data_IF_817256529922
#
_entry.id   IF_817256529922
#
_cell.length_a   1.000
_cell.length_b   1.000
_cell.length_c   1.000
_cell.angle_alpha   90.00
_cell.angle_beta   90.00
_cell.angle_gamma   90.00
#
_symmetry.space_group_name_H-M   'P 1'
#
loop_
_entity.id
_entity.type
_entity.pdbx_description
1 polymer ?
#
# COMPACT_ATOMS: atom_id res chain seq x y z
N UNK A 1 -19.67 -2.64 21.72
CA UNK A 1 -19.77 -3.54 20.52
C UNK A 1 -20.73 -2.93 19.50
N UNK A 2 -21.81 -2.17 20.18
CA UNK A 2 -22.90 -1.65 19.30
C UNK A 2 -22.46 -0.61 18.25
N UNK A 3 -21.36 0.28 19.01
CA UNK A 3 -21.09 1.46 18.32
C UNK A 3 -20.85 1.38 16.95
N UNK A 4 -19.55 0.29 16.99
CA UNK A 4 -18.80 0.33 15.59
C UNK A 4 -19.98 -0.31 14.52
N UNK A 5 -20.86 -1.49 14.56
CA UNK A 5 -22.02 -2.06 13.52
C UNK A 5 -22.99 -0.85 13.10
N UNK A 6 -23.06 -0.11 13.96
CA UNK A 6 -23.93 1.56 13.31
C UNK A 6 -22.92 2.28 12.56
N UNK A 7 -21.96 2.44 13.14
CA UNK A 7 -20.73 3.46 12.08
C UNK A 7 -20.44 2.66 11.02
N UNK A 8 -19.73 1.18 10.51
CA UNK A 8 -19.98 0.55 10.26
C UNK A 8 -20.86 0.47 8.49
N UNK A 9 -22.31 0.83 9.30
CA UNK A 9 -23.56 0.52 8.22
C UNK A 9 -23.17 1.86 8.00
N UNK A 10 -23.33 3.33 8.67
CA UNK A 10 -23.49 4.47 8.10
C UNK A 10 -22.09 4.53 7.11
N UNK A 11 -21.10 4.11 7.57
CA UNK A 11 -19.70 3.80 6.33
C UNK A 11 -20.33 3.49 4.59
N UNK A 12 -21.00 2.19 5.07
CA UNK A 12 -21.74 1.73 4.29
C UNK A 12 -22.67 2.52 3.10
N UNK A 13 -23.13 3.11 3.89
CA UNK A 13 -24.07 3.89 2.91
C UNK A 13 -23.55 5.22 2.27
N UNK A 14 -23.36 6.27 3.22
CA UNK A 14 -22.68 7.47 3.36
C UNK A 14 -21.45 7.27 4.09
N UNK A 15 -20.41 6.85 3.38
CA UNK A 15 -19.16 7.51 3.46
C UNK A 15 -18.65 9.15 3.68
N UNK A 16 -19.75 10.36 2.85
CA UNK A 16 -18.57 11.05 2.55
C UNK A 16 -19.69 11.90 4.05
N UNK A 17 -20.53 11.43 5.15
CA UNK A 17 -21.22 12.15 5.60
C UNK A 17 -20.13 11.41 6.79
N UNK A 18 -19.77 10.57 6.80
CA UNK A 18 -18.94 10.24 7.73
C UNK A 18 -17.60 10.96 7.84
N UNK A 19 -17.10 11.03 6.85
CA UNK A 19 -15.03 11.89 6.80
C UNK A 19 -16.19 13.38 7.05
N UNK A 20 -17.20 13.92 7.07
CA UNK A 20 -17.33 15.39 7.10
C UNK A 20 -17.60 15.42 8.74
N UNK A 21 -18.57 14.26 9.50
CA UNK A 21 -18.56 14.13 10.75
C UNK A 21 -16.97 14.41 11.79
N UNK A 22 -16.25 13.37 10.92
CA UNK A 22 -14.82 13.53 11.60
C UNK A 22 -14.22 14.77 11.34
N UNK A 23 -14.64 15.59 11.07
CA UNK A 23 -13.91 17.00 10.70
C UNK A 23 -14.32 17.97 11.90
N UNK A 24 -15.39 17.35 13.25
CA UNK A 24 -15.34 18.00 14.44
C UNK A 24 -14.19 17.38 15.04
N UNK A 25 -13.21 18.47 15.67
CA UNK A 25 -12.20 18.70 16.35
C UNK A 25 -12.25 18.12 18.03
N UNK A 26 -13.68 18.45 18.05
CA UNK A 26 -14.18 18.02 19.43
C UNK A 26 -14.18 16.61 19.67
N UNK A 27 -13.93 15.22 18.59
CA UNK A 27 -14.16 14.12 18.66
C UNK A 27 -12.79 13.15 18.74
N UNK A 28 -11.99 13.93 18.40
CA UNK A 28 -10.37 13.59 18.12
C UNK A 28 -10.08 13.55 19.89
N UNK A 29 -10.42 14.41 20.72
CA UNK A 29 -10.39 14.50 21.73
C UNK A 29 -11.07 13.46 22.83
N UNK A 30 -11.68 12.60 22.59
CA UNK A 30 -12.87 11.60 22.89
C UNK A 30 -11.84 10.26 23.33
N UNK A 31 -11.78 9.54 24.41
CA UNK A 31 -11.03 8.53 23.83
C UNK A 31 -11.94 7.17 23.46
N UNK A 32 -13.26 7.42 23.27
CA UNK A 32 -13.93 5.95 22.67
C UNK A 32 -13.89 6.30 21.35
N UNK A 33 -13.46 7.69 20.95
CA UNK A 33 -12.88 7.70 19.29
C UNK A 33 -11.54 6.93 18.83
N UNK A 34 -10.61 7.50 19.54
CA UNK A 34 -9.06 7.72 19.35
C UNK A 34 -8.60 6.35 20.03
N UNK A 35 -9.15 5.86 20.83
CA UNK A 35 -8.66 4.33 21.45
C UNK A 35 -9.62 2.76 20.60
N UNK A 36 -10.91 3.48 20.03
CA UNK A 36 -11.71 2.11 19.36
C UNK A 36 -12.25 2.21 18.04
N UNK A 37 -12.16 3.37 17.48
CA UNK A 37 -12.87 3.69 16.15
C UNK A 37 -11.96 4.27 14.96
N UNK A 38 -11.06 5.34 15.71
CA UNK A 38 -10.07 5.78 14.76
C UNK A 38 -9.39 5.14 13.99
N UNK A 39 -8.72 3.65 14.39
CA UNK A 39 -7.51 2.64 13.57
C UNK A 39 -8.80 1.91 12.77
N UNK A 40 -9.74 2.14 13.53
CA UNK A 40 -11.52 0.71 12.44
C UNK A 40 -11.43 1.46 11.46
N UNK A 41 -12.01 2.68 11.26
CA UNK A 41 -12.02 4.26 10.35
C UNK A 41 -10.29 3.70 9.16
N UNK A 42 -10.09 3.72 9.54
CA UNK A 42 -8.38 3.52 9.05
C UNK A 42 -8.41 2.45 8.20
N UNK A 43 -8.79 1.22 9.16
CA UNK A 43 -8.57 0.06 8.13
C UNK A 43 -9.41 -0.34 7.39
N UNK A 44 -10.75 0.48 7.26
CA UNK A 44 -12.05 0.15 6.41
C UNK A 44 -11.40 0.88 5.17
N UNK A 45 -11.35 1.94 5.45
CA UNK A 45 -10.69 3.03 4.30
C UNK A 45 -9.67 2.30 3.45
N UNK A 46 -9.00 1.41 3.86
CA UNK A 46 -7.26 0.50 3.95
C UNK A 46 -7.85 -0.12 3.33
N UNK A 47 -8.79 -1.17 3.20
CA UNK A 47 -9.29 -2.85 3.10
C UNK A 47 -10.33 -2.32 1.81
N UNK A 48 -11.11 -1.64 1.73
CA UNK A 48 -12.11 -1.01 0.39
C UNK A 48 -11.66 -0.97 -0.22
N UNK A 49 -11.30 -1.56 -1.71
CA UNK A 49 -10.76 -1.67 -3.04
C UNK A 49 -11.41 -2.02 -3.91
N UNK A 50 -12.97 -2.24 -3.68
CA UNK A 50 -13.76 -2.72 -4.00
C UNK A 50 -15.46 -2.48 -3.88
N UNK A 51 -16.19 -2.70 -5.00
CA UNK A 51 -17.78 -2.45 -5.24
C UNK A 51 -18.35 -3.29 -4.43
N UNK A 52 -18.42 -4.35 -4.30
CA UNK A 52 -18.69 -5.42 -3.33
C UNK A 52 -18.29 -6.76 -4.04
N UNK A 53 -18.00 -8.38 -3.45
CA UNK A 53 -17.89 -9.44 -4.05
C UNK A 53 -19.54 -9.47 -5.40
N UNK A 54 -18.88 -9.86 -6.50
CA UNK A 54 -19.65 -9.95 -6.95
C UNK A 54 -19.58 -11.43 -7.54
N UNK A 55 -21.19 -11.82 -8.10
CA UNK A 55 -21.01 -13.18 -8.66
C UNK A 55 -21.83 -13.20 -10.08
N UNK A 56 -21.45 -14.25 -11.40
CA UNK A 56 -22.42 -13.94 -12.06
C UNK A 56 -23.32 -15.30 -12.20
N UNK A 57 -24.71 -14.95 -12.37
CA UNK A 57 -25.24 -16.16 -12.78
C UNK A 57 -25.24 -17.07 -14.13
N UNK A 58 -24.51 -18.37 -14.25
CA UNK A 58 -24.14 -18.93 -15.17
C UNK A 58 -25.55 -19.19 -16.04
N UNK A 59 -25.08 -18.75 -17.13
CA UNK A 59 -26.26 -19.12 -18.68
C UNK A 59 -26.79 -20.72 -18.24
N UNK A 60 -27.51 -21.38 -18.06
CA UNK A 60 -28.11 -22.75 -18.56
C UNK A 60 -28.36 -23.41 -20.11
N UNK A 61 -28.45 -22.15 -21.04
CA UNK A 61 -28.23 -22.54 -22.46
C UNK A 61 -27.53 -22.38 -23.36
N UNK A 62 -26.11 -21.56 -22.46
CA UNK A 62 -24.99 -22.00 -23.51
C UNK A 62 -23.57 -23.10 -23.01
N UNK A 63 -23.93 -23.41 -21.81
CA UNK A 63 -23.39 -24.49 -21.53
C UNK A 63 -24.09 -25.66 -21.09
N UNK A 64 -25.55 -26.02 -21.72
CA UNK A 64 -26.61 -27.19 -20.91
C UNK A 64 -26.18 -28.62 -21.19
N UNK A 65 -24.75 -28.94 -21.70
CA UNK A 65 -24.09 -30.08 -21.84
C UNK A 65 -23.54 -30.78 -20.48
N UNK A 66 -22.94 -29.95 -20.11
CA UNK A 66 -22.42 -29.63 -18.52
C UNK A 66 -23.10 -29.91 -17.71
N UNK A 67 -24.37 -29.09 -17.77
CA UNK A 67 -25.69 -28.63 -16.68
C UNK A 67 -25.90 -29.71 -16.72
N UNK A 68 -26.18 -30.92 -17.61
CA UNK A 68 -26.86 -32.24 -17.66
C UNK A 68 -26.26 -33.17 -16.87
N UNK A 69 -25.00 -33.37 -16.41
CA UNK A 69 -23.89 -33.93 -15.90
C UNK A 69 -23.59 -34.05 -14.51
N UNK A 70 -23.73 -32.46 -13.76
CA UNK A 70 -23.84 -31.92 -12.90
C UNK A 70 -25.07 -31.82 -11.52
N UNK A 71 -25.32 -32.32 -11.04
CA UNK A 71 -26.35 -32.15 -9.90
C UNK A 71 -26.15 -30.40 -9.28
N UNK A 72 -27.26 -29.87 -9.01
CA UNK A 72 -26.79 -28.09 -8.63
C UNK A 72 -26.34 -27.92 -7.86
N UNK A 73 -25.37 -28.55 -7.41
CA UNK A 73 -24.85 -28.02 -6.12
C UNK A 73 -23.16 -28.27 -6.31
N UNK A 74 -23.14 -28.84 -7.63
CA UNK A 74 -21.32 -29.21 -7.77
C UNK A 74 -20.86 -29.51 -9.46
N UNK A 75 -20.78 -28.07 -10.19
CA UNK A 75 -20.22 -28.23 -11.36
C UNK A 75 -18.71 -28.05 -11.11
N UNK A 76 -18.00 -28.81 -11.82
CA UNK A 76 -16.34 -28.43 -11.95
C UNK A 76 -15.73 -26.93 -12.01
N UNK A 77 -15.45 -26.32 -10.61
CA UNK A 77 -15.31 -24.86 -10.51
C UNK A 77 -16.14 -24.31 -9.47
N UNK A 78 -16.97 -24.48 -9.01
CA UNK A 78 -18.01 -23.96 -7.87
C UNK A 78 -19.69 -24.50 -7.78
N UNK A 79 -20.19 -23.89 -6.72
CA UNK A 79 -21.22 -24.20 -6.09
C UNK A 79 -22.48 -24.05 -7.39
N UNK A 80 -22.98 -24.60 -7.91
CA UNK A 80 -23.88 -24.79 -8.89
C UNK A 80 -24.69 -23.12 -8.66
N UNK A 81 -25.12 -22.50 -10.40
CA UNK A 81 -26.19 -21.52 -10.52
C UNK A 81 -25.04 -20.48 -10.80
N UNK A 82 -24.22 -20.13 -10.01
CA UNK A 82 -23.11 -19.14 -9.96
C UNK A 82 -21.68 -19.43 -9.85
N UNK A 83 -20.75 -18.45 -10.73
CA UNK A 83 -19.84 -17.94 -10.57
C UNK A 83 -19.14 -18.03 -8.90
N UNK A 84 -17.84 -18.84 -9.01
CA UNK A 84 -17.23 -18.23 -7.25
C UNK A 84 -17.27 -16.92 -6.94
N UNK A 85 -17.09 -16.72 -5.99
CA UNK A 85 -16.99 -15.19 -5.18
C UNK A 85 -16.26 -14.93 -5.69
N UNK A 86 -16.11 -13.78 -6.68
CA UNK A 86 -15.27 -12.47 -7.17
C UNK A 86 -14.98 -11.24 -6.59
N UNK A 87 -14.08 -11.01 -5.40
CA UNK A 87 -13.62 -10.05 -4.82
C UNK A 87 -13.31 -8.88 -5.94
N UNK A 88 -14.57 -8.09 -6.52
CA UNK A 88 -13.97 -6.89 -7.76
C UNK A 88 -12.69 -5.60 -7.14
N UNK A 89 -11.90 -5.83 -7.60
CA UNK A 89 -10.87 -4.60 -7.08
C UNK A 89 -11.37 -3.82 -7.98
N UNK A 90 -11.60 -2.54 -7.53
CA UNK A 90 -11.84 -0.94 -8.55
C UNK A 90 -11.13 -0.18 -8.41
N UNK A 91 -10.20 0.41 -9.67
CA UNK A 91 -8.92 1.40 -9.22
C UNK A 91 -9.98 2.46 -8.65
N UNK A 92 -11.41 3.07 -9.00
CA UNK A 92 -11.79 3.94 -8.94
C UNK A 92 -12.13 3.88 -7.20
N UNK A 93 -12.69 3.11 -6.72
CA UNK A 93 -13.29 2.74 -5.49
C UNK A 93 -12.03 2.34 -4.54
N UNK A 94 -10.63 2.00 -5.03
CA UNK A 94 -9.38 1.84 -4.52
C UNK A 94 -8.68 3.36 -3.92
N UNK A 95 -8.70 4.35 -5.01
CA UNK A 95 -8.25 5.45 -5.19
C UNK A 95 -9.48 6.43 -4.72
N UNK A 96 -10.26 6.21 -4.44
CA UNK A 96 -11.73 7.36 -3.49
C UNK A 96 -11.14 6.74 -1.83
N UNK A 97 -11.10 5.47 -1.65
CA UNK A 97 -10.96 5.41 -0.49
C UNK A 97 -10.09 5.34 0.49
N UNK A 98 -8.58 5.45 -0.31
CA UNK A 98 -7.38 6.00 -0.26
C UNK A 98 -7.05 7.46 -0.39
N UNK A 99 -7.74 8.11 -0.62
CA UNK A 99 -8.04 9.69 -0.89
C UNK A 99 -8.44 9.60 0.34
N UNK A 100 -9.43 9.40 0.71
CA UNK A 100 -10.02 9.79 2.23
C UNK A 100 -9.35 9.08 3.17
N UNK A 101 -8.35 7.92 2.74
CA UNK A 101 -7.53 7.89 4.21
C UNK A 101 -6.32 8.74 4.13
N UNK A 102 -6.12 9.23 3.23
CA UNK A 102 -5.16 10.69 3.60
C UNK A 102 -5.56 12.03 3.81
N UNK A 103 -6.84 12.00 3.34
CA UNK A 103 -8.07 13.19 4.32
C UNK A 103 -7.91 12.80 5.84
N UNK A 104 -8.14 11.79 6.35
CA UNK A 104 -8.38 11.08 7.72
C UNK A 104 -6.54 11.36 8.05
N UNK A 105 -5.65 11.31 7.65
CA UNK A 105 -4.49 10.96 8.72
C UNK A 105 -4.46 12.70 8.63
N UNK A 106 -4.41 13.25 7.62
CA UNK A 106 -4.21 14.86 7.94
C UNK A 106 -5.76 15.61 8.89
N UNK A 107 -6.47 14.91 9.74
CA UNK A 107 -7.35 15.58 10.44
C UNK A 107 -5.97 14.98 11.96
N UNK A 108 -5.24 13.99 11.77
CA UNK A 108 -4.88 13.26 13.20
C UNK A 108 -3.49 15.05 13.09
N UNK A 109 -3.94 15.62 14.35
CA UNK A 109 -2.94 17.04 14.72
C UNK A 109 -1.87 16.29 15.76
N UNK A 110 -1.68 15.54 16.20
CA UNK A 110 -1.08 14.76 17.33
C UNK A 110 -0.23 13.15 16.73
N UNK A 111 0.68 13.36 17.47
CA UNK A 111 1.75 11.56 17.10
C UNK A 111 0.49 10.58 18.14
N UNK A 112 -0.06 10.84 18.84
CA UNK A 112 -0.84 10.31 19.76
C UNK A 112 -1.85 9.88 18.53
N UNK A 113 -2.63 10.80 17.77
CA UNK A 113 -3.96 10.09 17.41
C UNK A 113 -3.28 9.44 15.74
N UNK A 114 -1.95 9.67 15.49
CA UNK A 114 -1.18 9.35 14.42
C UNK A 114 -1.55 7.53 14.48
N UNK A 115 -0.99 6.87 15.65
CA UNK A 115 -0.41 5.66 15.71
C UNK A 115 -1.60 4.93 15.42
N UNK A 116 -3.11 4.87 16.19
CA UNK A 116 -4.00 3.92 15.99
C UNK A 116 -5.03 4.02 14.23
N UNK A 117 -4.30 5.22 14.21
CA UNK A 117 -4.65 4.98 12.36
C UNK A 117 -3.72 4.47 11.30
N UNK A 118 -2.60 4.81 12.07
CA UNK A 118 -1.46 3.98 10.88
C UNK A 118 -1.49 2.24 10.93
N UNK A 119 -1.84 2.28 12.38
CA UNK A 119 -2.16 0.83 12.45
C UNK A 119 -3.19 0.02 12.32
N UNK A 120 -4.44 0.96 12.17
CA UNK A 120 -5.47 0.60 11.43
C UNK A 120 -5.08 0.21 9.74
N UNK A 121 -4.87 1.30 9.08
CA UNK A 121 -4.39 1.49 7.85
C UNK A 121 -3.49 0.09 7.51
N UNK A 122 -2.56 0.02 8.22
CA UNK A 122 -1.71 -1.31 8.24
C UNK A 122 -2.87 -2.48 7.69
N UNK A 123 -3.23 -2.80 9.05
CA UNK A 123 -4.11 -3.83 9.16
C UNK A 123 -5.30 -3.94 7.86
N UNK A 124 -5.73 -3.25 7.04
CA UNK A 124 -6.92 -2.82 6.25
C UNK A 124 -5.78 -3.33 5.09
N UNK A 125 -4.82 -2.85 4.96
CA UNK A 125 -4.07 -3.08 3.68
C UNK A 125 -4.04 -4.32 3.25
N UNK A 126 -3.39 -5.28 4.11
CA UNK A 126 -3.56 -6.68 4.69
C UNK A 126 -4.64 -7.29 3.99
N UNK A 127 -5.75 -6.77 4.34
CA UNK A 127 -6.73 -6.91 3.86
C UNK A 127 -7.25 -6.34 2.08
N UNK A 128 -6.89 -7.90 1.75
CA UNK A 128 -7.69 -7.47 -0.13
C UNK A 128 -6.80 -7.84 -0.95
N UNK A 129 -6.76 -7.38 -2.15
CA UNK A 129 -6.17 -6.97 -3.51
C UNK A 129 -5.00 -6.09 -3.01
N UNK A 130 -3.76 -6.31 -3.38
CA UNK A 130 -2.48 -5.21 -3.52
C UNK A 130 -2.98 -3.79 -4.37
N UNK A 131 -2.51 -2.76 -3.43
CA UNK A 131 -2.01 -1.04 -3.82
C UNK A 131 -1.94 -0.99 -5.08
N UNK A 132 -2.86 -0.88 -6.10
CA UNK A 132 -2.26 -0.62 -7.60
C UNK A 132 -1.49 0.59 -7.86
N UNK A 133 -2.70 1.50 -7.07
CA UNK A 133 -2.37 3.22 -7.41
C UNK A 133 -2.39 3.95 -5.98
N UNK A 134 -1.10 4.48 -5.15
CA UNK A 134 -1.64 5.15 -4.17
C UNK A 134 -1.86 7.12 -4.51
N UNK A 135 -2.66 7.46 -4.43
CA UNK A 135 -2.81 9.02 -3.94
C UNK A 135 -1.90 9.73 -3.60
N UNK A 136 -1.76 10.92 -4.45
CA UNK A 136 -0.57 12.02 -3.87
C UNK A 136 -0.38 12.30 -2.58
N UNK A 137 -2.16 12.82 -2.35
CA UNK A 137 -2.37 13.21 -0.96
C UNK A 137 -1.74 11.84 0.23
N UNK A 138 -2.37 10.88 -0.04
CA UNK A 138 -1.47 10.03 1.02
C UNK A 138 -0.50 9.76 0.66
N UNK A 139 0.22 9.92 -0.19
CA UNK A 139 1.95 9.67 -0.24
C UNK A 139 2.60 10.95 0.52
N UNK A 140 1.71 12.01 0.03
CA UNK A 140 2.42 13.52 0.55
C UNK A 140 2.45 13.28 2.45
N UNK A 141 1.37 13.10 2.84
CA UNK A 141 0.79 12.77 3.98
C UNK A 141 2.18 12.12 4.96
N UNK A 142 2.05 10.03 4.32
CA UNK A 142 3.05 9.80 4.58
C UNK A 142 4.26 10.40 4.56
N UNK A 143 5.06 10.98 3.56
CA UNK A 143 5.80 11.26 3.31
C UNK A 143 6.30 12.59 4.67
N UNK A 144 5.49 13.78 4.91
CA UNK A 144 5.42 14.68 6.09
C UNK A 144 5.66 13.99 7.61
N UNK A 145 4.92 12.40 7.88
CA UNK A 145 5.07 12.02 8.91
C UNK A 145 6.44 11.48 9.28
N UNK A 146 6.93 10.54 8.24
CA UNK A 146 8.53 10.45 8.35
C UNK A 146 8.86 11.55 8.13
N UNK A 147 9.03 12.67 7.29
CA UNK A 147 10.28 13.56 7.37
C UNK A 147 10.13 13.82 9.32
N UNK A 148 9.03 14.22 10.01
CA UNK A 148 9.04 14.54 11.53
C UNK A 148 9.55 13.88 12.33
N UNK A 149 9.85 11.96 12.41
CA UNK A 149 10.19 10.83 13.27
C UNK A 149 9.83 10.95 14.39
N UNK A 150 10.27 10.08 15.44
CA UNK A 150 11.19 9.20 14.63
C UNK A 150 9.97 7.84 14.09
N UNK A 151 10.39 7.06 13.00
CA UNK A 151 9.74 5.98 12.55
C UNK A 151 9.57 5.02 13.57
N UNK A 152 7.81 5.15 13.88
CA UNK A 152 7.50 3.94 14.77
C UNK A 152 7.44 3.29 13.48
N UNK A 153 7.27 1.78 14.16
CA UNK A 153 6.67 0.33 13.22
C UNK A 153 5.59 0.42 13.04
N UNK A 154 4.86 1.38 13.10
CA UNK A 154 3.05 0.88 12.19
C UNK A 154 3.64 1.95 11.07
N UNK A 155 3.83 2.97 11.44
CA UNK A 155 4.06 3.76 9.93
C UNK A 155 5.28 3.58 8.81
N UNK A 156 6.34 2.46 9.24
CA UNK A 156 6.83 1.42 8.45
C UNK A 156 6.28 0.79 7.57
N UNK A 157 5.48 0.19 8.27
CA UNK A 157 4.61 -1.33 8.05
C UNK A 157 3.33 -0.42 6.46
N UNK A 158 3.36 0.37 7.46
CA UNK A 158 1.57 0.99 6.54
C UNK A 158 2.61 1.66 5.00
N UNK A 159 4.12 1.87 5.08
CA UNK A 159 4.72 3.18 4.41
C UNK A 159 4.47 1.54 3.06
N UNK A 160 5.22 0.63 3.78
CA UNK A 160 5.57 -0.57 2.83
C UNK A 160 4.42 -1.43 1.98
N UNK A 161 3.30 -1.15 2.52
CA UNK A 161 2.01 -2.15 2.10
C UNK A 161 1.49 -0.82 1.23
N UNK A 162 1.31 0.20 1.01
CA UNK A 162 0.97 1.42 0.18
C UNK A 162 1.76 1.28 -0.66
N UNK A 163 3.16 0.64 -1.16
CA UNK A 163 4.31 0.92 -1.94
C UNK A 163 4.46 2.16 -2.25
N UNK A 164 4.08 3.37 -1.63
CA UNK A 164 5.19 4.16 -1.87
C UNK A 164 6.18 3.51 -1.12
N UNK A 165 7.25 2.87 -1.10
CA UNK A 165 8.86 2.91 -1.00
C UNK A 165 9.22 4.23 -1.77
N UNK A 166 9.75 5.17 -0.50
CA UNK A 166 10.72 6.27 -1.04
C UNK A 166 11.78 6.11 -1.75
N UNK A 167 12.31 4.76 -2.20
CA UNK A 167 13.84 4.11 -2.78
C UNK A 167 13.25 3.88 -3.51
N UNK A 168 11.89 3.34 -4.23
CA UNK A 168 11.70 3.02 -5.61
C UNK A 168 11.12 4.25 -6.42
N UNK A 169 10.24 4.98 -5.34
CA UNK A 169 9.82 6.50 -6.28
C UNK A 169 10.97 7.69 -6.35
N UNK A 170 11.68 7.81 -5.64
CA UNK A 170 12.90 8.65 -5.11
C UNK A 170 14.17 8.65 -5.57
N UNK A 171 15.14 8.64 -5.29
CA UNK A 171 16.55 8.82 -6.40
C UNK A 171 17.14 7.62 -6.54
N UNK A 172 17.10 7.38 -8.05
CA UNK A 172 17.54 6.16 -8.55
C UNK A 172 18.53 5.32 -8.27
N UNK A 173 19.92 6.69 -7.53
CA UNK A 173 21.22 6.00 -6.85
C UNK A 173 21.08 5.09 -5.88
N UNK A 174 20.35 5.60 -5.16
CA UNK A 174 19.99 4.64 -3.99
C UNK A 174 19.02 3.28 -4.25
N UNK A 175 18.22 3.45 -4.90
CA UNK A 175 16.95 1.85 -5.23
C UNK A 175 18.49 1.43 -6.22
N UNK A 176 19.63 1.81 -7.24
CA UNK A 176 20.58 0.87 -7.45
C UNK A 176 21.31 0.27 -6.70
N UNK A 177 21.74 1.31 -5.66
CA UNK A 177 22.70 0.76 -4.27
C UNK A 177 21.86 -0.42 -3.81
N UNK A 178 20.69 -0.20 -3.14
CA UNK A 178 19.82 -1.07 -1.87
C UNK A 178 19.99 -2.87 -2.87
N UNK A 179 19.81 -2.46 -4.18
CA UNK A 179 19.78 -3.71 -5.20
C UNK A 179 20.80 -4.45 -4.94
N UNK A 180 22.37 -3.69 -5.73
CA UNK A 180 23.58 -4.02 -6.18
C UNK A 180 23.75 -4.49 -4.60
N UNK A 181 23.94 -4.02 -3.27
CA UNK A 181 24.78 -4.60 -2.08
C UNK A 181 23.66 -5.44 -1.17
N UNK A 182 22.61 -5.10 -1.46
CA UNK A 182 21.44 -5.66 -0.40
C UNK A 182 21.02 -4.35 0.83
N UNK A 183 20.08 -4.91 1.62
CA UNK A 183 19.36 -4.41 2.74
C UNK A 183 19.35 -5.09 3.87
N UNK A 184 19.98 -4.52 5.05
CA UNK A 184 20.23 -4.98 6.35
C UNK A 184 19.04 -4.43 7.26
N UNK A 185 18.16 -4.24 7.49
CA UNK A 185 17.14 -4.35 8.71
C UNK A 185 16.79 -5.36 9.42
N UNK A 186 15.20 -5.37 9.82
CA UNK A 186 14.46 -6.63 10.67
C UNK A 186 14.68 -7.43 9.77
N UNK A 187 14.58 -7.43 8.05
CA UNK A 187 14.69 -8.65 7.31
C UNK A 187 15.55 -8.37 6.63
N UNK A 188 16.15 -8.86 6.21
CA UNK A 188 17.77 -8.82 5.38
C UNK A 188 17.82 -9.73 3.65
N UNK A 189 17.83 -8.43 2.92
CA UNK A 189 17.41 -8.92 1.46
C UNK A 189 19.08 -8.97 0.89
N UNK A 190 19.01 -10.34 0.38
CA UNK A 190 19.99 -10.20 -0.15
C UNK A 190 20.67 -9.53 -1.31
N UNK A 191 21.83 -9.42 -2.01
CA UNK A 191 22.36 -8.35 -2.82
C UNK A 191 21.99 -9.50 -4.31
N UNK A 192 21.44 -8.93 -5.48
CA UNK A 192 21.51 -8.92 -6.16
C UNK A 192 22.24 -8.40 -7.50
N UNK A 193 23.89 -8.66 -7.18
CA UNK A 193 24.85 -8.03 -7.94
C UNK A 193 25.13 -9.35 -9.06
N UNK A 194 24.18 -9.90 -9.29
CA UNK A 194 24.99 -11.37 -10.12
C UNK A 194 24.02 -10.36 -12.04
N UNK A 195 23.12 -9.74 -12.08
CA UNK A 195 22.55 -9.52 -13.08
C UNK A 195 23.24 -8.59 -14.07
N UNK A 196 23.31 -8.39 -15.22
CA UNK A 196 23.83 -7.19 -15.96
C UNK A 196 23.39 -6.04 -15.97
N UNK A 197 24.22 -4.89 -16.05
CA UNK A 197 23.90 -3.77 -15.96
C UNK A 197 22.40 -3.12 -16.77
N UNK A 198 22.18 -3.91 -18.27
CA UNK A 198 20.98 -3.53 -19.14
C UNK A 198 20.09 -3.88 -18.31
N UNK A 199 20.15 -5.77 -17.75
CA UNK A 199 19.08 -6.46 -17.35
C UNK A 199 18.85 -5.42 -15.93
N UNK A 200 19.35 -5.46 -15.22
CA UNK A 200 18.94 -4.55 -14.23
C UNK A 200 18.29 -3.38 -14.24
N UNK A 201 18.46 -2.49 -15.30
CA UNK A 201 18.33 -1.00 -15.79
C UNK A 201 16.68 -1.37 -16.37
N UNK A 202 16.50 -2.38 -17.20
CA UNK A 202 15.11 -2.65 -17.60
C UNK A 202 14.20 -3.30 -15.78
N UNK A 203 14.59 -4.00 -15.36
CA UNK A 203 13.58 -4.49 -14.27
C UNK A 203 13.85 -3.34 -13.70
N UNK A 204 14.80 -2.47 -13.11
CA UNK A 204 13.99 -1.42 -12.12
C UNK A 204 13.87 -0.13 -12.82
N UNK A 205 13.52 0.13 -14.26
CA UNK A 205 12.94 1.08 -14.82
C UNK A 205 11.29 0.41 -14.69
N UNK A 206 11.09 -0.74 -15.13
CA UNK A 206 10.05 -1.68 -14.70
C UNK A 206 9.35 -1.33 -13.34
N UNK A 207 10.09 -1.97 -12.51
CA UNK A 207 9.51 -1.39 -11.07
C UNK A 207 8.94 -0.02 -10.73
N UNK A 208 10.07 1.15 -11.25
CA UNK A 208 9.91 2.75 -11.09
C UNK A 208 8.67 3.18 -12.47
N UNK A 209 8.12 2.24 -13.03
CA UNK A 209 7.04 2.55 -13.94
C UNK A 209 5.72 1.93 -13.78
N UNK A 210 5.82 1.15 -13.04
CA UNK A 210 4.94 -0.19 -12.68
C UNK A 210 4.49 0.08 -11.48
N UNK A 211 3.25 -0.44 -11.01
CA UNK A 211 1.81 -0.52 -9.73
C UNK A 211 2.05 1.24 -9.01
N UNK A 212 1.67 2.36 -10.14
CA UNK A 212 1.50 3.54 -9.65
C UNK A 212 2.82 4.51 -9.36
N UNK A 213 4.05 3.89 -9.65
CA UNK A 213 5.51 4.89 -9.28
C UNK A 213 5.29 5.89 -9.93
N UNK A 214 4.99 6.15 -11.17
CA UNK A 214 5.78 7.11 -12.42
C UNK A 214 6.51 7.92 -12.38
N UNK A 215 7.86 6.95 -11.97
CA UNK A 215 8.92 7.32 -11.18
C UNK A 215 10.26 7.00 -12.77
N UNK A 216 11.09 7.92 -13.13
CA UNK A 216 11.53 7.85 -14.32
C UNK A 216 12.56 7.06 -14.50
N UNK A 217 12.99 6.59 -15.42
CA UNK A 217 13.79 5.03 -15.98
C UNK A 217 15.04 5.12 -14.93
N UNK A 218 15.78 4.07 -15.06
CA UNK A 218 16.82 3.96 -15.09
C UNK A 218 17.95 3.61 -15.94
N UNK A 219 19.09 4.03 -15.59
CA UNK A 219 20.05 4.49 -17.15
C UNK A 219 20.83 3.37 -16.91
N UNK A 220 21.29 1.95 -17.95
CA UNK A 220 22.44 1.44 -17.55
C UNK A 220 24.02 1.82 -16.72
N UNK A 221 23.67 3.51 -17.62
CA UNK A 221 24.74 3.63 -17.40
C UNK A 221 25.12 3.99 -15.62
N UNK A 222 23.53 4.56 -15.03
CA UNK A 222 23.77 4.90 -13.73
C UNK A 222 24.17 3.64 -13.04
N UNK A 223 23.35 2.61 -13.64
CA UNK A 223 23.62 1.26 -12.75
C UNK A 223 25.58 0.64 -12.72
N UNK A 224 26.11 1.24 -13.75
CA UNK A 224 27.26 0.81 -14.29
C UNK A 224 28.72 1.83 -13.15
N UNK A 225 28.11 2.99 -13.33
CA UNK A 225 29.17 4.13 -12.13
C UNK A 225 28.40 3.70 -10.89
N UNK A 226 27.14 3.25 -10.14
CA UNK A 226 26.71 2.69 -8.99
C UNK A 226 27.76 1.51 -9.00
N UNK A 227 28.04 0.39 -9.13
CA UNK A 227 28.39 -0.80 -9.03
C UNK A 227 30.17 -0.43 -8.68
N UNK A 228 30.31 0.13 -9.60
CA UNK A 228 31.93 0.71 -9.39
C UNK A 228 32.12 1.74 -8.07
N UNK A 229 31.26 2.25 -7.84
CA UNK A 229 31.33 2.72 -6.33
C UNK A 229 30.71 1.80 -5.14
N UNK A 230 30.30 1.05 -5.46
CA UNK A 230 29.92 0.01 -4.62
C UNK A 230 30.72 -1.34 -4.26
N UNK A 231 31.82 -1.32 -5.18
CA UNK A 231 32.90 -2.11 -5.23
C UNK A 231 33.97 -2.05 -4.13
N UNK A 232 33.91 -0.87 -4.08
CA UNK A 232 34.24 0.16 -2.69
C UNK A 232 34.14 -0.38 -1.28
N UNK A 233 33.02 -0.37 -1.78
CA UNK A 233 32.46 -0.66 0.04
C UNK A 233 31.45 -2.14 -0.22
N UNK A 234 31.84 -3.11 0.45
CA UNK A 234 31.48 -4.41 0.52
C UNK A 234 30.43 -4.66 1.02
N UNK A 235 29.73 -4.06 2.00
CA UNK A 235 29.30 -4.34 3.20
C UNK A 235 27.66 -4.28 2.59
N UNK A 236 26.75 -5.19 3.65
CA UNK A 236 25.65 -5.13 3.75
C UNK A 236 24.87 -3.72 3.87
N UNK A 237 24.41 -2.97 2.93
CA UNK A 237 23.90 -1.50 3.35
C UNK A 237 22.72 -1.79 4.69
N UNK A 238 23.35 -0.99 5.61
CA UNK A 238 22.26 -0.72 7.01
C UNK A 238 21.70 0.68 6.71
N UNK A 239 20.08 0.72 7.53
CA UNK A 239 19.02 2.01 7.82
C UNK A 239 20.06 3.22 7.86
N UNK A 240 20.70 2.46 8.30
CA UNK A 240 21.58 4.01 9.29
C UNK A 240 23.04 4.75 8.21
N UNK A 241 23.64 4.11 7.16
CA UNK A 241 24.10 4.01 6.02
C UNK A 241 23.22 4.32 4.75
N UNK A 242 22.10 4.09 4.60
CA UNK A 242 20.98 4.61 3.60
C UNK A 242 20.43 6.50 4.07
N UNK A 243 20.01 6.34 5.15
CA UNK A 243 19.57 7.95 5.79
C UNK A 243 20.72 8.58 5.61
N UNK A 244 22.32 8.40 5.38
CA UNK A 244 23.18 9.23 5.27
C UNK A 244 23.71 9.33 3.91
N UNK A 245 23.46 8.49 3.44
CA UNK A 245 23.72 8.31 1.60
C UNK A 245 23.12 9.77 0.84
N UNK A 246 21.21 9.61 1.78
CA UNK A 246 20.21 10.72 1.63
C UNK A 246 20.23 11.90 1.62
N UNK A 247 21.01 12.45 2.93
CA UNK A 247 21.22 13.26 3.54
C UNK A 247 22.65 13.82 2.46
N UNK A 248 23.71 13.65 2.25
CA UNK A 248 24.97 13.45 1.16
C UNK A 248 24.84 14.62 -0.20
N UNK A 249 23.67 13.70 -0.81
CA UNK A 249 23.49 14.22 -2.10
C UNK A 249 22.05 15.25 -2.41
N UNK A 250 21.48 15.82 -0.90
CA UNK A 250 20.54 16.60 -0.95
C UNK A 250 21.26 18.32 -0.67
N UNK A 251 22.12 18.01 -0.52
CA UNK A 251 23.23 19.55 -0.20
C UNK A 251 24.52 19.42 -1.16
N UNK A 252 24.45 18.83 -2.53
CA UNK A 252 24.77 19.43 -3.59
C UNK A 252 23.67 20.27 -4.83
#
# INVERSE_FOLDING_TARGET
MLIWWALEGNMTKDMDAVMNWLQNDGLWEKPVFTEHLAGRIAARLAAERGDTPSFTRINPYDNWIEYAYHPRNRMPGGKGDYTDWVNNYSADISKKNLGRLAELFEMAKTPAMREPLLTGAAEGLELGPHVEYVPEPLAKVIGKWWDEGPQKESLLHTAALLRNSEWVAGQEELLVRIVLNGLKGDLVMPPMNTLEDGELADILTYIRGAWGHNAGPVSPGLIRLVREVSKRNNGILTRDELSGLRNSVRDE
#
